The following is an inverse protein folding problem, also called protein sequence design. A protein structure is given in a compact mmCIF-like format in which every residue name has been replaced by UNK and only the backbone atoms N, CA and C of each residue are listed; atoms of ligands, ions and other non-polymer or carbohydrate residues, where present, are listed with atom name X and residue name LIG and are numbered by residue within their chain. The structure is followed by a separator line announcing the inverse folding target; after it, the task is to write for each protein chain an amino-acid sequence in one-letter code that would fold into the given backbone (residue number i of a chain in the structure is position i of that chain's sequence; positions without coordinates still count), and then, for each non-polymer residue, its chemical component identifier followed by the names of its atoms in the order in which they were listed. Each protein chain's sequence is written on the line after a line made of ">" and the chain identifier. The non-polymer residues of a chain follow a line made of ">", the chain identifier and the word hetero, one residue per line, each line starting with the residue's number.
data_IF_054304832014
#
_entry.id   IF_054304832014
#
_cell.length_a   1.000
_cell.length_b   1.000
_cell.length_c   1.000
_cell.angle_alpha   90.00
_cell.angle_beta   90.00
_cell.angle_gamma   90.00
#
_symmetry.space_group_name_H-M   'P 1'
#
loop_
_entity.id
_entity.type
_entity.pdbx_description
1 polymer ?
#
# COMPACT_ATOMS: atom_id res chain seq x y z
N UNK A 1 34.45 10.54 7.47
CA UNK A 1 33.25 10.20 8.41
C UNK A 1 32.62 11.35 8.73
N UNK A 2 31.37 11.65 8.10
CA UNK A 2 31.17 13.07 8.28
C UNK A 2 29.68 12.84 9.72
N UNK A 3 30.22 13.31 10.36
CA UNK A 3 29.15 13.39 11.38
C UNK A 3 27.86 13.97 10.98
N UNK A 4 27.20 12.63 11.33
CA UNK A 4 25.43 12.48 10.78
C UNK A 4 25.15 13.84 11.80
N UNK A 5 25.45 14.85 12.10
CA UNK A 5 24.56 15.61 13.53
C UNK A 5 23.77 16.64 11.97
N UNK A 6 22.48 17.05 12.41
CA UNK A 6 22.20 18.52 11.62
C UNK A 6 22.64 19.75 11.85
N UNK A 7 22.82 20.11 10.44
CA UNK A 7 23.15 21.64 10.53
C UNK A 7 22.75 23.00 11.40
N UNK A 8 23.25 23.65 11.58
CA UNK A 8 22.41 24.69 12.78
C UNK A 8 20.98 25.23 12.48
N UNK A 9 20.97 25.71 10.77
CA UNK A 9 19.68 25.89 10.08
C UNK A 9 18.84 24.69 10.02
N UNK A 10 18.91 23.65 10.17
CA UNK A 10 18.03 22.48 10.39
C UNK A 10 17.16 22.72 11.50
N UNK A 11 18.06 22.73 12.68
CA UNK A 11 16.90 23.18 13.82
C UNK A 11 16.24 24.26 14.24
N UNK A 12 17.07 25.59 13.41
CA UNK A 12 15.85 26.73 13.15
C UNK A 12 14.61 26.71 12.28
N UNK A 13 14.55 25.78 11.24
CA UNK A 13 13.83 25.62 10.50
C UNK A 13 12.73 24.53 10.86
N UNK A 14 13.09 23.62 11.82
CA UNK A 14 12.13 22.50 12.34
C UNK A 14 11.43 23.31 13.53
N UNK A 15 11.98 24.29 14.63
CA UNK A 15 11.27 25.49 15.28
C UNK A 15 10.59 26.31 14.48
N UNK A 16 10.96 26.78 13.48
CA UNK A 16 9.83 27.84 13.01
C UNK A 16 8.26 26.99 12.49
N UNK A 17 8.59 25.70 11.87
CA UNK A 17 7.52 24.59 11.90
C UNK A 17 6.61 24.37 13.26
N UNK A 18 7.20 24.02 14.06
CA UNK A 18 6.85 23.44 14.99
C UNK A 18 5.70 24.51 16.02
N UNK A 19 6.35 26.16 16.12
CA UNK A 19 5.91 27.03 16.10
C UNK A 19 4.43 27.25 15.44
N UNK A 20 5.29 27.58 14.21
CA UNK A 20 3.75 27.38 12.95
C UNK A 20 2.49 26.46 12.99
N UNK A 21 2.86 25.57 13.43
CA UNK A 21 1.61 24.41 14.44
C UNK A 21 0.63 24.28 15.27
N UNK A 22 1.69 25.20 16.26
CA UNK A 22 1.05 25.55 17.70
C UNK A 22 0.59 27.08 17.31
N UNK A 23 0.65 27.60 16.64
CA UNK A 23 0.29 28.81 16.54
C UNK A 23 -1.03 28.57 15.69
N UNK A 24 -1.00 27.40 14.67
CA UNK A 24 -2.32 27.28 13.78
C UNK A 24 -3.49 26.77 14.68
N UNK A 25 -3.23 25.59 15.43
CA UNK A 25 -3.90 25.09 16.29
C UNK A 25 -4.83 25.85 17.40
N UNK A 26 -3.97 27.10 18.16
CA UNK A 26 -4.30 28.21 18.80
C UNK A 26 -5.41 28.78 17.82
N UNK A 27 -5.21 29.39 17.05
CA UNK A 27 -6.16 30.09 15.83
C UNK A 27 -7.11 29.35 15.34
N UNK A 28 -6.79 28.08 14.89
CA UNK A 28 -8.11 27.39 14.77
C UNK A 28 -9.08 26.39 15.89
N UNK A 29 -8.53 26.74 16.87
CA UNK A 29 -9.60 25.73 18.19
C UNK A 29 -9.39 26.03 19.42
N UNK A 30 -8.49 27.44 19.41
CA UNK A 30 -8.69 28.20 21.10
C UNK A 30 -7.41 27.47 21.84
N UNK A 31 -7.10 27.75 22.87
CA UNK A 31 -6.12 27.22 23.57
C UNK A 31 -6.53 26.02 24.13
N UNK A 32 -7.78 25.84 23.88
CA UNK A 32 -8.73 24.34 24.26
C UNK A 32 -8.80 23.26 23.44
N UNK A 33 -8.56 23.32 22.55
CA UNK A 33 -8.36 22.33 21.24
C UNK A 33 -9.98 21.85 21.22
N UNK A 34 -9.97 21.11 20.27
CA UNK A 34 -11.47 20.52 19.90
C UNK A 34 -12.48 19.78 21.37
N UNK A 35 -13.11 20.34 21.86
CA UNK A 35 -13.69 20.30 23.02
C UNK A 35 -14.14 18.59 23.18
N UNK A 36 -12.79 18.48 24.14
CA UNK A 36 -13.07 16.70 24.79
C UNK A 36 -14.24 16.68 25.14
N UNK A 37 -15.18 16.41 24.29
CA UNK A 37 -16.79 15.31 25.58
C UNK A 37 -16.13 14.79 26.91
N UNK A 38 -16.12 15.49 27.97
CA UNK A 38 -15.72 14.59 29.11
C UNK A 38 -16.81 14.10 29.28
N UNK A 39 -17.68 12.99 28.77
CA UNK A 39 -18.72 12.81 29.25
C UNK A 39 -18.71 11.67 30.46
N UNK A 40 -19.03 11.90 31.60
CA UNK A 40 -19.22 11.45 32.49
C UNK A 40 -20.37 10.70 32.74
N UNK A 41 -21.04 9.69 32.43
CA UNK A 41 -21.69 9.30 32.32
C UNK A 41 -22.87 9.09 33.84
N UNK A 42 -24.05 9.95 34.03
CA UNK A 42 -24.81 9.47 35.34
C UNK A 42 -25.30 8.42 35.70
N UNK A 43 -25.26 7.67 36.60
CA UNK A 43 -25.60 6.50 37.50
C UNK A 43 -27.15 6.30 37.00
N UNK A 44 -27.90 7.52 36.54
CA UNK A 44 -29.40 8.17 36.06
C UNK A 44 -28.95 7.88 34.67
N UNK A 45 -28.69 8.13 33.78
CA UNK A 45 -28.52 7.58 32.69
C UNK A 45 -28.57 6.07 32.70
N UNK A 46 -27.17 5.44 33.34
CA UNK A 46 -27.31 4.03 32.95
C UNK A 46 -28.25 3.33 33.41
N UNK A 47 -29.24 3.98 34.06
CA UNK A 47 -30.91 3.15 34.88
C UNK A 47 -31.70 3.15 33.52
N UNK A 48 -31.42 4.95 32.72
CA UNK A 48 -32.59 4.88 31.94
C UNK A 48 -31.79 3.87 30.47
N UNK A 49 -30.55 3.48 30.00
CA UNK A 49 -30.60 2.54 29.50
C UNK A 49 -30.95 0.99 29.50
N UNK A 50 -32.24 0.78 29.67
CA UNK A 50 -33.12 -0.50 29.72
C UNK A 50 -32.89 -1.57 29.08
N UNK A 51 -31.17 -1.86 28.63
CA UNK A 51 -31.05 -3.00 27.49
C UNK A 51 -29.43 -2.93 28.35
N UNK A 52 -29.08 -4.14 28.49
CA UNK A 52 -27.45 -4.46 29.14
C UNK A 52 -26.69 -3.44 28.17
N UNK A 53 -25.30 -3.30 28.41
CA UNK A 53 -24.69 -2.71 27.23
C UNK A 53 -24.51 -3.38 26.09
N UNK A 54 -24.98 -4.69 25.90
CA UNK A 54 -24.84 -5.85 24.74
C UNK A 54 -26.87 -5.74 24.17
N UNK A 55 -26.45 -5.17 22.79
CA UNK A 55 -27.95 -5.44 22.73
C UNK A 55 -27.95 -6.93 22.51
N UNK A 56 -29.12 -8.02 22.45
CA UNK A 56 -28.71 -9.28 22.24
C UNK A 56 -28.08 -9.83 20.79
N UNK A 57 -27.17 -9.72 20.83
CA UNK A 57 -26.43 -10.39 19.31
C UNK A 57 -27.45 -12.01 18.93
N UNK A 58 -28.24 -11.79 18.11
CA UNK A 58 -28.59 -12.71 17.82
C UNK A 58 -27.90 -13.36 16.63
N UNK A 59 -26.86 -13.12 16.21
CA UNK A 59 -25.90 -14.28 15.34
C UNK A 59 -25.01 -14.85 16.52
N UNK A 60 -25.41 -16.21 16.23
CA UNK A 60 -24.32 -17.10 17.02
C UNK A 60 -23.19 -16.69 16.98
N UNK A 61 -22.43 -16.55 18.31
CA UNK A 61 -21.33 -17.21 18.78
C UNK A 61 -20.15 -17.88 18.11
N UNK A 62 -20.76 -19.10 16.94
CA UNK A 62 -19.90 -19.45 16.17
C UNK A 62 -20.19 -19.08 14.46
N UNK A 63 -18.80 -18.27 14.78
CA UNK A 63 -18.01 -17.56 13.14
C UNK A 63 -17.97 -19.36 12.27
N UNK A 64 -18.14 -19.95 12.36
CA UNK A 64 -18.22 -21.14 11.38
C UNK A 64 -19.14 -19.97 9.76
N UNK A 65 -18.01 -19.50 9.84
CA UNK A 65 -17.95 -19.25 8.17
C UNK A 65 -17.78 -20.35 7.69
N UNK A 66 -19.14 -21.49 6.95
CA UNK A 66 -19.05 -22.52 6.10
C UNK A 66 -17.78 -22.55 5.34
N UNK A 67 -16.73 -22.86 5.55
CA UNK A 67 -15.45 -23.11 4.22
C UNK A 67 -16.32 -23.27 3.43
N UNK A 68 -16.75 -22.91 2.03
CA UNK A 68 -17.33 -23.19 1.12
C UNK A 68 -15.79 -23.65 0.50
N UNK A 69 -14.91 -25.19 0.82
CA UNK A 69 -14.26 -25.46 0.18
C UNK A 69 -14.48 -25.66 -1.63
N UNK A 70 -13.59 -24.48 -1.96
CA UNK A 70 -13.67 -24.61 -3.45
C UNK A 70 -12.36 -25.67 -3.40
N UNK A 71 -13.18 -27.04 -4.45
CA UNK A 71 -12.36 -27.88 -4.72
C UNK A 71 -10.85 -27.18 -5.76
N UNK A 72 -9.60 -27.76 -5.02
CA UNK A 72 -8.35 -26.95 -5.45
C UNK A 72 -8.71 -26.63 -6.88
N UNK A 73 -8.88 -25.48 -7.61
CA UNK A 73 -8.83 -25.40 -9.05
C UNK A 73 -7.39 -25.15 -9.07
N UNK A 74 -7.23 -26.20 -10.06
CA UNK A 74 -5.94 -26.52 -10.35
C UNK A 74 -6.00 -25.59 -11.69
N UNK A 75 -4.31 -25.07 -11.86
CA UNK A 75 -4.40 -24.13 -13.21
C UNK A 75 -4.47 -25.13 -14.53
N UNK A 76 -5.67 -24.88 -15.48
CA UNK A 76 -5.47 -25.70 -16.17
C UNK A 76 -4.28 -25.78 -17.02
N UNK A 77 -3.72 -26.72 -17.67
CA UNK A 77 -2.70 -27.42 -17.97
C UNK A 77 -1.87 -26.58 -18.40
N UNK A 78 -0.74 -26.22 -18.84
CA UNK A 78 -0.12 -25.44 -19.61
C UNK A 78 0.15 -26.37 -20.93
N UNK A 79 -0.76 -25.20 -21.43
CA UNK A 79 -1.42 -25.67 -23.30
C UNK A 79 -0.20 -24.45 -23.89
N UNK A 80 0.95 -24.55 -24.46
CA UNK A 80 1.80 -24.28 -25.38
C UNK A 80 2.70 -24.11 -25.27
N UNK A 81 3.29 -24.15 -26.29
CA UNK A 81 5.13 -23.49 -26.31
C UNK A 81 5.01 -22.14 -25.97
N UNK A 82 6.48 -21.46 -25.21
CA UNK A 82 6.35 -19.70 -24.77
C UNK A 82 6.50 -19.36 -26.24
N UNK A 83 5.40 -18.43 -25.96
CA UNK A 83 4.94 -17.32 -27.33
C UNK A 83 6.29 -16.13 -27.40
N UNK A 84 7.17 -16.25 -26.77
CA UNK A 84 8.47 -15.20 -26.81
C UNK A 84 8.35 -14.50 -28.50
N UNK A 85 8.10 -13.45 -28.84
CA UNK A 85 8.22 -12.22 -29.47
C UNK A 85 9.71 -11.73 -29.64
N UNK A 86 10.19 -11.47 -31.12
CA UNK A 86 11.27 -11.10 -30.95
C UNK A 86 11.45 -9.61 -30.25
N UNK A 87 12.91 -9.36 -29.57
CA UNK A 87 12.74 -7.75 -28.61
C UNK A 87 12.55 -6.85 -29.69
N UNK A 88 11.67 -5.76 -29.60
CA UNK A 88 12.25 -4.38 -30.32
C UNK A 88 12.88 -3.28 -29.65
N UNK A 89 13.73 -2.71 -30.37
CA UNK A 89 14.43 -1.89 -29.54
C UNK A 89 15.31 -2.53 -28.41
N UNK A 90 15.73 -3.56 -28.59
CA UNK A 90 16.41 -4.19 -27.20
C UNK A 90 15.49 -3.98 -25.77
N UNK A 91 14.32 -3.91 -25.99
CA UNK A 91 12.94 -3.68 -24.94
C UNK A 91 13.17 -4.99 -23.92
N UNK A 92 13.02 -5.39 -23.40
CA UNK A 92 12.53 -6.15 -22.35
C UNK A 92 11.13 -6.22 -21.93
N UNK A 93 10.38 -6.86 -22.38
CA UNK A 93 8.94 -7.11 -21.71
C UNK A 93 8.53 -7.54 -20.53
N UNK A 94 8.88 -7.33 -19.31
CA UNK A 94 8.42 -8.54 -17.97
C UNK A 94 7.21 -8.27 -17.40
N UNK A 95 6.39 -8.84 -17.55
CA UNK A 95 4.84 -9.00 -16.72
C UNK A 95 5.57 -9.88 -15.48
N UNK A 96 4.23 -8.41 -14.73
CA UNK A 96 4.37 -8.66 -12.93
C UNK A 96 3.43 -8.63 -12.67
N UNK A 97 2.78 -9.15 -11.52
CA UNK A 97 1.53 -9.11 -10.76
C UNK A 97 1.45 -7.91 -9.84
N UNK A 98 -0.01 -7.94 -9.51
CA UNK A 98 -0.52 -6.86 -8.08
C UNK A 98 -0.07 -7.26 -7.14
N UNK A 99 1.48 -6.52 -6.80
CA UNK A 99 2.33 -6.83 -5.55
C UNK A 99 2.87 -5.59 -4.91
N UNK A 100 2.89 -5.30 -3.77
CA UNK A 100 3.54 -4.21 -3.14
C UNK A 100 5.34 -4.34 -3.20
N UNK A 101 5.67 -5.73 -2.92
CA UNK A 101 7.09 -6.05 -3.64
C UNK A 101 7.43 -5.67 -5.16
N UNK A 102 7.10 -5.15 -5.78
CA UNK A 102 7.55 -4.86 -7.12
C UNK A 102 8.00 -3.10 -7.10
N UNK A 103 7.25 -2.57 -6.20
CA UNK A 103 7.67 -1.42 -5.48
C UNK A 103 9.08 -0.66 -6.46
N UNK A 104 10.34 -1.46 -5.83
CA UNK A 104 11.62 -1.21 -6.01
C UNK A 104 11.86 -1.21 -7.26
N UNK A 105 11.60 -2.36 -8.38
CA UNK A 105 11.69 -2.50 -9.92
C UNK A 105 10.93 -1.43 -10.65
N UNK A 106 9.79 -1.31 -10.19
CA UNK A 106 8.89 0.14 -10.98
C UNK A 106 10.24 1.63 -10.82
N UNK A 107 10.15 1.62 -9.13
CA UNK A 107 10.97 2.95 -9.06
C UNK A 107 12.28 2.77 -10.10
N UNK A 108 12.64 2.00 -10.13
CA UNK A 108 14.67 1.93 -10.40
C UNK A 108 13.88 2.23 -12.02
N UNK A 109 13.13 1.87 -12.54
CA UNK A 109 13.00 1.70 -13.97
C UNK A 109 12.35 3.43 -13.71
N UNK A 110 12.44 4.06 -13.49
CA UNK A 110 11.37 4.91 -13.31
C UNK A 110 9.88 5.34 -14.19
N UNK A 111 9.34 3.92 -13.67
CA UNK A 111 7.55 3.55 -13.81
C UNK A 111 7.63 2.09 -14.84
N UNK A 112 6.46 2.10 -15.95
CA UNK A 112 6.53 1.18 -16.53
C UNK A 112 6.64 1.08 -17.30
N UNK A 113 7.48 2.15 -18.28
CA UNK A 113 7.67 2.18 -19.62
C UNK A 113 9.07 2.04 -20.20
N UNK A 114 9.37 2.20 -21.08
CA UNK A 114 10.87 1.92 -21.44
C UNK A 114 11.75 3.18 -21.59
N UNK A 115 11.64 3.65 -20.21
CA UNK A 115 12.21 5.10 -19.89
C UNK A 115 14.23 4.84 -19.61
N UNK A 116 14.35 4.10 -19.21
CA UNK A 116 15.63 3.61 -18.95
C UNK A 116 16.58 2.59 -19.34
N UNK A 117 17.58 3.24 -19.84
CA UNK A 117 18.86 2.32 -20.02
C UNK A 117 19.63 1.59 -19.45
N UNK A 118 19.27 0.21 -19.94
CA UNK A 118 20.08 -0.41 -18.84
C UNK A 118 21.20 -1.31 -19.30
N UNK A 119 22.35 -1.75 -18.58
CA UNK A 119 23.62 -2.49 -19.30
C UNK A 119 23.29 -3.91 -18.96
N UNK A 120 23.43 -4.94 -20.31
CA UNK A 120 24.28 -6.14 -19.95
C UNK A 120 25.55 -6.43 -18.98
N UNK A 121 25.80 -7.31 -18.79
CA UNK A 121 27.08 -7.75 -17.90
C UNK A 121 27.71 -7.56 -19.10
N UNK A 122 27.50 -7.54 -20.35
CA UNK A 122 28.34 -7.70 -21.92
C UNK A 122 28.33 -6.54 -22.40
N UNK A 123 28.02 -5.28 -21.50
CA UNK A 123 27.64 -3.64 -21.75
C UNK A 123 26.90 -3.58 -22.40
N UNK A 124 26.23 -4.02 -23.41
CA UNK A 124 25.14 -4.02 -24.01
C UNK A 124 24.04 -2.81 -23.35
N UNK A 125 23.37 -2.16 -24.35
CA UNK A 125 22.26 -0.88 -23.87
C UNK A 125 21.03 -2.16 -23.99
N UNK A 126 20.09 -1.89 -22.82
CA UNK A 126 18.53 -2.82 -23.19
C UNK A 126 17.60 -1.82 -22.47
N UNK A 127 16.57 -1.51 -22.58
CA UNK A 127 15.35 -1.31 -22.09
C UNK A 127 14.67 -1.96 -20.88
N UNK A 128 14.03 -1.85 -20.41
CA UNK A 128 12.85 -2.52 -19.65
C UNK A 128 10.98 -1.51 -19.60
N UNK A 129 10.14 -2.66 -20.45
CA UNK A 129 8.89 -2.47 -20.18
C UNK A 129 8.33 -3.29 -19.30
N UNK A 130 7.77 -3.04 -18.23
CA UNK A 130 6.71 -3.56 -17.42
C UNK A 130 5.45 -3.57 -17.69
N UNK A 131 4.96 -4.79 -17.59
CA UNK A 131 3.47 -4.59 -18.08
C UNK A 131 2.93 -5.49 -16.78
N UNK A 132 1.94 -5.27 -16.08
CA UNK A 132 0.91 -5.60 -14.87
C UNK A 132 -0.16 -6.38 -15.44
N UNK A 133 -0.15 -7.70 -14.96
CA UNK A 133 -1.26 -8.72 -15.45
C UNK A 133 -1.06 -9.51 -14.47
N UNK A 134 -2.23 -9.31 -13.46
CA UNK A 134 -2.53 -10.41 -12.47
C UNK A 134 -3.03 -11.52 -12.11
N UNK A 135 -3.85 -11.79 -13.02
CA UNK A 135 -4.41 -13.16 -13.59
C UNK A 135 -2.89 -14.17 -14.32
N UNK A 136 -2.71 -15.28 -13.66
CA UNK A 136 -1.60 -15.97 -14.21
C UNK A 136 -2.23 -16.78 -14.98
N UNK A 137 -3.25 -17.17 -15.48
CA UNK A 137 -3.83 -17.61 -16.79
C UNK A 137 -3.61 -16.67 -18.07
N UNK A 138 -3.74 -15.19 -17.83
CA UNK A 138 -4.02 -14.25 -18.71
C UNK A 138 -2.40 -13.93 -19.06
N UNK A 139 -1.21 -13.84 -17.51
CA UNK A 139 -0.15 -13.73 -18.11
C UNK A 139 0.38 -15.14 -18.96
N UNK A 140 0.11 -16.15 -18.92
CA UNK A 140 1.24 -17.48 -19.26
C UNK A 140 0.27 -17.33 -21.10
N UNK A 141 -0.73 -16.98 -21.11
CA UNK A 141 -1.72 -17.16 -22.64
C UNK A 141 -1.24 -15.90 -23.62
N UNK A 142 -0.52 -14.90 -22.69
CA UNK A 142 -0.22 -13.69 -23.72
C UNK A 142 1.74 -13.55 -23.86
N UNK A 143 2.51 -14.85 -22.89
CA UNK A 143 4.06 -14.76 -23.51
C UNK A 143 4.27 -16.40 -23.03
#
# INVERSE_FOLDING_TARGET
>A
MANGQPRPVFYVAVLIVVLGLVGLAVWRYGANGPGRQDGRISNEELKQMKGGAEAPDSSGITTVKEYKYVAASKLPEVKGISSYKPMVDRTVRLAINVWAGWGPIIYANNGFKPGKAWKTPGGKDFKIELVLVDDPIAMRDAY
#
